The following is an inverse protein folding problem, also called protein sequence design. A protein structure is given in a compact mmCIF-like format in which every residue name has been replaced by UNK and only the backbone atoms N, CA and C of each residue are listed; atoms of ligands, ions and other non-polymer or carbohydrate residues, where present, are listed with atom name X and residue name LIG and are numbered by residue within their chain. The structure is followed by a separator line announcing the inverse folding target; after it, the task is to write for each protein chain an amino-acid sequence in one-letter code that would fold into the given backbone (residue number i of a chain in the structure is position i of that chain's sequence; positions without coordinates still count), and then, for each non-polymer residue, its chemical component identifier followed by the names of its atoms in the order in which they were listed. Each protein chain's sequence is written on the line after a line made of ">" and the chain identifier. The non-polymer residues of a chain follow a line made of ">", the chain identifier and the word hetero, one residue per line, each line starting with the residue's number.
data_IF_412092655506
#
_entry.id   IF_412092655506
#
_cell.length_a   1.000
_cell.length_b   1.000
_cell.length_c   1.000
_cell.angle_alpha   90.00
_cell.angle_beta   90.00
_cell.angle_gamma   90.00
#
_symmetry.space_group_name_H-M   'P 1'
#
loop_
_entity.id
_entity.type
_entity.pdbx_description
1 polymer ?
#
# COMPACT_ATOMS: atom_id res chain seq x y z
N UNK A 1 -20.29 -7.68 1.03
CA UNK A 1 -18.99 -7.91 0.40
C UNK A 1 -18.17 -6.15 0.59
N UNK A 2 -16.79 -6.01 1.72
CA UNK A 2 -16.50 -5.04 1.87
C UNK A 2 -15.62 -4.21 1.19
N UNK A 3 -16.11 -2.95 1.27
CA UNK A 3 -16.00 -1.33 0.22
C UNK A 3 -14.39 -1.51 0.30
N UNK A 4 -14.00 -1.78 -0.59
CA UNK A 4 -12.30 -1.59 -0.28
C UNK A 4 -11.84 -0.18 -0.80
N UNK A 5 -10.94 0.80 -0.01
CA UNK A 5 -10.58 1.91 -0.35
C UNK A 5 -8.93 1.64 -0.76
N UNK A 6 -7.94 1.96 -1.47
CA UNK A 6 -6.93 1.89 -2.26
C UNK A 6 -6.34 3.57 -2.25
N UNK A 7 -4.93 3.72 -1.40
CA UNK A 7 -4.94 5.12 -1.11
C UNK A 7 -2.94 5.30 -1.52
N UNK A 8 -2.48 6.06 -2.58
CA UNK A 8 -1.05 6.32 -2.42
C UNK A 8 -0.64 7.69 -2.69
N UNK A 9 -0.21 7.83 -1.47
CA UNK A 9 0.35 9.38 -1.56
C UNK A 9 1.76 8.92 -2.48
N UNK A 10 2.13 10.09 -3.73
CA UNK A 10 3.14 10.17 -4.26
C UNK A 10 3.70 11.67 -4.84
N UNK A 11 4.78 11.76 -5.11
CA UNK A 11 5.41 12.51 -5.14
C UNK A 11 6.97 12.14 -6.29
N UNK A 12 6.44 13.07 -7.53
CA UNK A 12 7.92 12.85 -8.62
C UNK A 12 8.24 10.97 -8.89
N UNK A 13 7.18 10.19 -9.19
CA UNK A 13 6.98 8.79 -9.38
C UNK A 13 7.58 8.02 -10.47
N UNK A 14 7.90 8.71 -11.34
CA UNK A 14 9.17 8.18 -12.40
C UNK A 14 8.97 7.45 -13.51
N UNK A 15 9.88 6.58 -13.40
CA UNK A 15 9.97 5.33 -14.33
C UNK A 15 8.93 4.57 -13.70
N UNK A 16 9.06 4.06 -12.74
CA UNK A 16 8.58 3.32 -11.86
C UNK A 16 6.67 2.56 -11.94
N UNK A 17 6.45 4.30 -11.89
CA UNK A 17 5.22 4.39 -11.42
C UNK A 17 4.59 3.42 -13.06
N UNK A 18 5.07 3.72 -14.07
CA UNK A 18 4.30 3.36 -15.15
C UNK A 18 3.97 1.70 -15.01
N UNK A 19 5.42 0.98 -14.41
CA UNK A 19 5.18 -0.43 -14.01
C UNK A 19 4.60 -1.04 -12.77
N UNK A 20 4.03 0.14 -11.77
CA UNK A 20 3.34 0.31 -10.75
C UNK A 20 1.98 -0.10 -11.42
N UNK A 21 1.44 1.25 -11.64
CA UNK A 21 0.02 1.11 -12.45
C UNK A 21 -0.50 0.44 -13.43
N UNK A 22 0.48 -0.48 -14.09
CA UNK A 22 0.35 -2.08 -15.34
C UNK A 22 0.30 -3.19 -13.64
N UNK A 23 1.05 -3.27 -13.44
CA UNK A 23 0.61 -4.85 -11.83
C UNK A 23 -0.73 -4.26 -11.20
N UNK A 24 -0.69 -2.96 -10.87
CA UNK A 24 -2.02 -2.82 -10.40
C UNK A 24 -3.40 -2.68 -11.22
N UNK A 25 -2.98 -2.59 -12.41
CA UNK A 25 -4.15 -3.13 -13.08
C UNK A 25 -4.85 -4.29 -13.74
N UNK A 26 -3.20 -5.38 -13.45
CA UNK A 26 -3.65 -6.72 -13.41
C UNK A 26 -4.10 -7.43 -12.62
N UNK A 27 -4.49 -6.94 -11.08
CA UNK A 27 -4.80 -7.54 -10.16
C UNK A 27 -6.38 -8.03 -10.29
N UNK A 28 -6.49 -8.99 -9.31
CA UNK A 28 -7.81 -9.72 -9.92
C UNK A 28 -8.94 -9.25 -8.76
N UNK A 29 -8.94 -8.50 -7.78
CA UNK A 29 -9.32 -7.94 -7.10
C UNK A 29 -9.43 -6.14 -7.24
N UNK A 30 -9.97 -5.59 -8.00
CA UNK A 30 -9.90 -3.82 -7.86
C UNK A 30 -10.52 -3.37 -6.47
N UNK A 31 -9.54 -2.04 -6.25
CA UNK A 31 -10.49 -1.48 -5.27
C UNK A 31 -11.85 -0.93 -5.49
N UNK A 32 -12.92 -0.51 -5.01
CA UNK A 32 -13.55 0.49 -5.42
C UNK A 32 -13.55 2.00 -5.26
N UNK A 33 -12.82 2.34 -4.12
CA UNK A 33 -12.29 3.73 -4.48
C UNK A 33 -10.48 3.66 -4.71
N UNK A 34 -10.04 4.11 -5.38
CA UNK A 34 -9.09 4.07 -6.11
C UNK A 34 -8.57 6.16 -5.78
N UNK A 35 -7.73 6.41 -4.92
CA UNK A 35 -7.07 7.96 -4.08
C UNK A 35 -5.66 7.77 -4.27
N UNK A 36 -5.02 8.98 -5.43
CA UNK A 36 -3.91 9.44 -4.98
C UNK A 36 -3.84 10.48 -4.51
N UNK A 37 -3.15 10.65 -3.44
CA UNK A 37 -2.71 11.86 -3.12
C UNK A 37 -0.96 12.47 -3.31
N UNK A 38 -1.46 13.89 -4.50
CA UNK A 38 0.05 13.54 -4.66
C UNK A 38 0.53 15.34 -4.24
N UNK A 39 2.18 14.86 -4.01
CA UNK A 39 2.38 16.32 -3.30
C UNK A 39 3.41 17.21 -4.56
N UNK A 40 1.98 17.88 -5.15
CA UNK A 40 2.74 18.55 -6.57
C UNK A 40 4.29 17.76 -7.31
N UNK A 41 3.80 16.98 -7.65
CA UNK A 41 4.62 16.25 -8.92
C UNK A 41 4.64 17.11 -9.69
N UNK A 42 5.90 17.31 -10.69
CA UNK A 42 6.35 17.98 -11.59
C UNK A 42 6.19 16.91 -13.21
N UNK A 43 6.20 15.95 -12.98
CA UNK A 43 6.28 15.17 -13.96
C UNK A 43 4.69 14.51 -14.44
N UNK A 44 4.58 13.25 -15.01
CA UNK A 44 3.53 12.65 -15.25
C UNK A 44 2.75 12.03 -14.37
N UNK A 45 2.96 11.97 -13.22
CA UNK A 45 2.87 11.11 -12.08
C UNK A 45 1.22 11.70 -12.04
N UNK A 46 0.81 12.49 -11.90
CA UNK A 46 -0.67 12.41 -11.91
C UNK A 46 -1.20 12.19 -13.04
N UNK A 47 -1.25 12.58 -14.65
CA UNK A 47 -1.94 12.56 -15.68
C UNK A 47 -1.93 11.35 -15.64
N UNK A 48 -0.78 10.20 -15.16
CA UNK A 48 -0.84 8.70 -15.18
C UNK A 48 -1.96 8.02 -14.49
N UNK A 49 -1.55 8.57 -12.91
CA UNK A 49 -3.51 8.28 -12.19
C UNK A 49 -4.21 8.58 -12.66
N UNK A 50 -4.60 9.14 -13.16
CA UNK A 50 -5.58 9.55 -13.61
C UNK A 50 -6.12 8.62 -15.17
N UNK A 51 -5.14 8.48 -15.89
CA UNK A 51 -5.54 7.73 -16.88
C UNK A 51 -5.63 6.24 -16.52
N UNK A 52 -5.62 5.88 -15.43
CA UNK A 52 -5.72 4.09 -14.99
C UNK A 52 -6.71 4.59 -14.00
N UNK A 53 -7.82 5.91 -13.90
CA UNK A 53 -8.98 5.65 -12.67
C UNK A 53 -8.63 6.08 -11.44
N UNK A 54 -7.56 7.04 -11.09
CA UNK A 54 -7.70 6.89 -10.08
C UNK A 54 -8.48 8.61 -9.95
N UNK A 55 -8.77 8.81 -8.45
CA UNK A 55 -8.74 10.38 -8.25
C UNK A 55 -7.29 10.52 -7.52
N UNK A 56 -7.52 11.78 -8.22
CA UNK A 56 -6.03 12.63 -8.06
C UNK A 56 -6.66 14.32 -6.92
N UNK A 57 -6.02 14.04 -5.79
CA UNK A 57 -5.64 15.22 -5.06
C UNK A 57 -4.50 15.80 -5.33
N UNK A 58 -4.65 17.42 -5.27
CA UNK A 58 -3.38 17.49 -5.60
C UNK A 58 -2.87 18.44 -4.25
N UNK A 59 -1.93 18.35 -3.28
CA UNK A 59 -1.74 19.18 -1.98
C UNK A 59 -0.25 19.92 -2.20
N UNK A 60 0.33 20.58 -1.26
CA UNK A 60 1.37 21.39 -1.61
C UNK A 60 2.57 21.02 -0.65
N UNK A 61 3.47 20.44 -1.81
CA UNK A 61 4.79 19.68 -0.87
C UNK A 61 4.81 20.06 0.63
N UNK A 62 4.73 21.16 0.50
CA UNK A 62 5.25 21.44 2.02
C UNK A 62 4.46 20.96 3.65
N UNK A 63 3.03 20.84 2.94
CA UNK A 63 1.83 20.13 3.72
C UNK A 63 2.02 18.64 3.78
N UNK A 64 3.13 17.92 2.85
CA UNK A 64 2.88 16.37 3.10
C UNK A 64 3.61 15.79 4.18
N UNK A 65 3.25 15.10 5.08
CA UNK A 65 3.72 14.35 6.12
C UNK A 65 3.40 12.71 6.13
N UNK A 66 3.46 11.90 6.68
CA UNK A 66 3.59 10.90 6.31
C UNK A 66 2.37 10.14 6.92
N UNK A 67 2.05 10.46 8.30
CA UNK A 67 0.97 9.74 8.53
C UNK A 67 -0.58 11.01 8.65
N UNK A 68 -0.40 12.30 8.53
CA UNK A 68 -1.60 13.54 8.28
C UNK A 68 -1.36 13.16 6.66
N UNK A 69 -1.25 13.13 5.99
CA UNK A 69 -1.94 12.35 4.50
C UNK A 69 -2.03 11.23 4.01
N UNK A 70 -1.86 10.41 4.94
CA UNK A 70 -2.59 9.17 5.10
C UNK A 70 -4.07 8.91 5.58
N UNK A 71 -4.01 10.08 6.90
CA UNK A 71 -5.28 10.45 7.57
C UNK A 71 -6.03 11.34 6.73
N UNK A 72 -5.59 11.89 6.11
CA UNK A 72 -6.15 13.10 4.87
C UNK A 72 -6.86 11.96 3.78
N UNK A 73 -6.48 10.81 3.47
CA UNK A 73 -6.80 10.15 2.10
C UNK A 73 -8.31 8.91 2.99
N UNK A 74 -7.75 8.73 4.23
CA UNK A 74 -8.75 7.93 5.14
C UNK A 74 -10.48 8.84 4.99
N UNK A 75 -10.01 10.40 5.62
CA UNK A 75 -11.34 11.17 5.41
C UNK A 75 -11.93 11.24 4.19
N UNK A 76 -11.16 11.06 2.93
CA UNK A 76 -11.97 11.56 1.79
C UNK A 76 -12.69 9.82 1.45
N UNK A 77 -12.34 9.02 2.24
CA UNK A 77 -13.36 7.72 1.97
C UNK A 77 -13.80 7.20 2.97
N UNK A 78 -14.66 7.98 3.28
CA UNK A 78 -16.25 7.44 4.76
C UNK A 78 -16.57 6.12 4.21
N UNK A 79 -16.93 5.94 2.81
CA UNK A 79 -17.91 4.44 2.71
C UNK A 79 -16.67 3.33 2.35
N UNK A 80 -15.50 3.35 2.48
CA UNK A 80 -14.78 2.31 2.67
C UNK A 80 -14.12 1.43 3.88
N UNK A 81 -14.94 0.18 4.27
CA UNK A 81 -14.84 -0.56 4.83
C UNK A 81 -13.74 -0.95 5.69
N UNK A 82 -12.35 -1.17 4.25
CA UNK A 82 -11.36 -1.71 4.03
C UNK A 82 -10.33 -0.86 3.72
N UNK A 83 -9.23 -0.48 4.07
CA UNK A 83 -8.36 0.73 3.90
C UNK A 83 -6.64 -0.09 3.46
N UNK A 84 -6.74 0.24 2.13
CA UNK A 84 -5.52 0.17 1.94
C UNK A 84 -4.29 0.99 1.28
N UNK A 85 -3.06 0.81 2.27
CA UNK A 85 -1.81 2.29 1.89
C UNK A 85 -0.86 1.51 0.60
N UNK A 86 -0.89 1.67 0.15
CA UNK A 86 0.85 1.76 -0.58
C UNK A 86 1.78 2.77 -0.89
N UNK A 87 2.80 2.49 -1.12
CA UNK A 87 3.45 3.53 -1.92
C UNK A 87 4.04 3.67 -3.28
N UNK A 88 4.22 4.34 -3.78
CA UNK A 88 4.67 4.73 -5.38
C UNK A 88 5.85 3.49 -6.15
N UNK A 89 6.37 2.78 -4.92
CA UNK A 89 7.33 2.32 -5.12
C UNK A 89 7.18 0.86 -5.03
N UNK A 90 6.52 0.35 -4.48
CA UNK A 90 5.54 -0.83 -4.01
C UNK A 90 5.19 -1.70 -4.91
N UNK A 91 6.11 -2.53 -5.40
CA UNK A 91 5.17 -3.21 -6.61
C UNK A 91 4.74 -4.94 -6.56
N UNK A 92 2.93 -4.79 -6.83
CA UNK A 92 2.48 -5.35 -6.68
C UNK A 92 3.20 -7.11 -7.17
N UNK A 93 3.62 -8.15 -6.44
CA UNK A 93 4.13 -9.30 -6.81
C UNK A 93 3.51 -10.28 -7.49
N UNK A 94 2.36 -10.09 -7.16
CA UNK A 94 1.52 -10.94 -7.95
C UNK A 94 0.28 -10.57 -8.19
N UNK A 95 -0.93 -11.07 -9.35
CA UNK A 95 -2.10 -10.87 -9.59
C UNK A 95 -3.01 -10.79 -8.59
N UNK A 96 -2.67 -11.61 -7.69
CA UNK A 96 -3.92 -12.37 -6.79
C UNK A 96 -3.57 -11.03 -5.39
N UNK A 97 -2.55 -10.33 -4.87
CA UNK A 97 -1.81 -9.76 -4.09
C UNK A 97 -3.00 -8.68 -2.80
N UNK A 98 -3.62 -7.77 -3.85
CA UNK A 98 -4.77 -7.32 -3.06
C UNK A 98 -6.10 -8.11 -2.60
N UNK A 99 -6.39 -9.20 -3.84
CA UNK A 99 -7.53 -9.77 -2.82
C UNK A 99 -6.83 -10.71 -1.50
N UNK A 100 -5.89 -11.70 -1.80
CA UNK A 100 -5.18 -12.32 -0.88
C UNK A 100 -4.76 -10.95 1.05
N UNK A 101 -4.59 -9.83 0.39
CA UNK A 101 -4.49 -8.83 1.35
C UNK A 101 -6.03 -8.44 2.07
N UNK A 102 -6.56 -8.43 1.29
CA UNK A 102 -8.36 -8.52 1.87
C UNK A 102 -8.85 -9.20 2.48
N UNK A 103 -8.51 -10.49 1.59
CA UNK A 103 -9.48 -11.88 2.28
C UNK A 103 -8.72 -12.26 3.84
N UNK A 104 -7.85 -11.76 4.31
CA UNK A 104 -7.26 -11.67 5.59
C UNK A 104 -8.25 -11.12 6.72
N UNK A 105 -9.26 -10.42 6.48
CA UNK A 105 -10.15 -9.38 7.05
C UNK A 105 -12.03 -10.22 7.02
N UNK A 106 -11.85 -11.29 6.66
CA UNK A 106 -13.07 -12.46 6.75
C UNK A 106 -12.99 -12.69 8.00
N UNK A 107 -11.82 -13.02 8.88
CA UNK A 107 -11.46 -13.10 10.19
C UNK A 107 -11.87 -11.87 11.12
N UNK A 108 -12.85 -11.48 11.48
CA UNK A 108 -13.52 -10.42 12.51
C UNK A 108 -12.19 -9.73 13.29
N UNK A 109 -11.69 -10.93 14.21
CA UNK A 109 -10.52 -10.84 14.93
C UNK A 109 -9.13 -9.85 14.23
N UNK A 110 -9.15 -9.85 13.14
CA UNK A 110 -7.78 -8.53 12.07
C UNK A 110 -7.96 -7.78 12.28
N UNK A 111 -7.73 -6.75 12.73
CA UNK A 111 -7.65 -5.06 12.96
C UNK A 111 -6.96 -4.62 11.87
N UNK A 112 -5.57 -5.21 10.97
CA UNK A 112 -4.57 -4.70 10.48
C UNK A 112 -3.92 -6.22 9.83
N UNK A 113 -3.67 -5.54 8.91
CA UNK A 113 -2.44 -6.74 7.87
C UNK A 113 -1.34 -5.65 6.84
N UNK A 114 -0.45 -6.32 6.91
CA UNK A 114 0.26 -6.08 6.01
C UNK A 114 0.99 -7.52 5.09
N UNK A 115 1.43 -6.64 3.59
CA UNK A 115 1.87 -7.72 2.57
C UNK A 115 3.41 -8.02 3.03
N UNK A 116 4.24 -9.00 2.81
CA UNK A 116 5.47 -9.54 2.63
C UNK A 116 6.00 -8.74 1.41
N UNK A 117 7.35 -7.86 2.14
CA UNK A 117 7.95 -7.30 1.07
C UNK A 117 9.39 -8.19 0.63
N UNK A 118 8.96 -8.06 -0.39
CA UNK A 118 10.31 -9.15 -1.68
C UNK A 118 11.40 -8.21 -1.40
N UNK A 119 12.66 -8.22 -1.25
CA UNK A 119 13.83 -7.93 -2.23
C UNK A 119 13.19 -7.68 -3.91
N UNK A 120 14.04 -6.60 -4.37
CA UNK A 120 13.98 -6.77 -5.94
C UNK A 120 15.07 -6.78 -6.33
N UNK A 121 14.64 -7.70 -7.64
CA UNK A 121 15.58 -8.98 -8.48
C UNK A 121 17.22 -8.16 -8.27
N UNK A 122 17.15 -6.82 -8.69
CA UNK A 122 18.25 -5.61 -8.43
C UNK A 122 19.20 -5.54 -7.49
N UNK A 123 17.87 -6.36 -6.27
CA UNK A 123 18.79 -6.00 -4.84
C UNK A 123 19.62 -6.34 -3.91
N UNK A 124 20.69 -5.87 -3.65
CA UNK A 124 22.42 -6.08 -3.03
C UNK A 124 22.02 -7.13 -1.87
N UNK A 125 22.69 -7.70 -1.18
CA UNK A 125 22.64 -8.33 -0.57
C UNK A 125 22.07 -8.20 0.73
N UNK A 126 22.46 -7.07 1.29
CA UNK A 126 22.24 -6.55 2.80
C UNK A 126 21.00 -5.71 2.85
N UNK A 127 20.60 -5.43 1.46
CA UNK A 127 19.12 -5.02 1.10
C UNK A 127 17.94 -6.29 1.08
N UNK A 128 19.05 -7.37 0.45
CA UNK A 128 18.01 -8.44 0.22
C UNK A 128 17.85 -9.18 1.53
N UNK A 129 18.69 -9.09 2.57
CA UNK A 129 18.85 -10.04 3.58
C UNK A 129 18.19 -9.42 4.77
N UNK A 130 17.64 -7.50 4.47
CA UNK A 130 16.93 -7.40 5.37
C UNK A 130 15.18 -7.37 5.04
N UNK A 131 15.04 -7.15 3.35
CA UNK A 131 13.79 -7.98 3.66
C UNK A 131 13.74 -9.40 4.29
N UNK A 132 14.06 -10.34 3.67
CA UNK A 132 13.49 -11.27 3.99
C UNK A 132 14.37 -11.94 5.40
N UNK A 133 14.23 -11.04 6.14
CA UNK A 133 14.89 -11.13 7.89
C UNK A 133 12.95 -11.15 8.34
N UNK A 134 13.30 -9.62 7.43
CA UNK A 134 11.69 -8.74 8.55
C UNK A 134 10.37 -9.13 8.40
N UNK A 135 10.95 -10.18 6.73
CA UNK A 135 9.49 -10.42 6.40
C UNK A 135 9.63 -12.01 5.80
N UNK A 136 9.24 -12.85 6.81
CA UNK A 136 9.03 -14.34 6.81
C UNK A 136 8.27 -14.58 5.51
N UNK A 137 8.46 -15.92 5.24
CA UNK A 137 7.75 -16.73 4.06
C UNK A 137 6.18 -17.04 5.01
N UNK A 138 6.11 -17.05 5.90
CA UNK A 138 4.55 -17.92 6.87
C UNK A 138 4.40 -16.71 7.51
N UNK A 139 2.85 -16.53 7.20
CA UNK A 139 1.76 -15.98 7.77
C UNK A 139 2.12 -15.79 9.11
N UNK A 140 1.93 -14.34 9.80
CA UNK A 140 1.78 -14.83 11.32
C UNK A 140 0.42 -13.71 11.32
N UNK A 141 -0.49 -14.33 12.81
CA UNK A 141 -1.13 -13.51 12.98
C UNK A 141 -0.45 -12.71 14.54
N UNK A 142 -0.76 -12.24 15.22
CA UNK A 142 -0.38 -11.76 16.16
C UNK A 142 -1.58 -10.61 17.12
N UNK A 143 -1.21 -10.43 18.32
CA UNK A 143 -2.31 -9.97 19.65
C UNK A 143 -0.83 -8.87 20.53
N UNK A 144 -1.56 -8.21 21.27
CA UNK A 144 -1.01 -7.39 22.14
C UNK A 144 -0.74 -8.23 23.23
N UNK A 145 -1.36 -9.69 23.70
CA UNK A 145 -1.19 -10.39 24.28
C UNK A 145 0.63 -11.39 24.19
N UNK A 146 0.77 -11.25 22.48
CA UNK A 146 2.06 -12.00 22.09
C UNK A 146 3.24 -11.07 22.46
N UNK A 147 3.07 -9.97 23.21
CA UNK A 147 4.37 -9.45 23.76
C UNK A 147 5.13 -9.69 24.47
N UNK A 148 5.53 -10.43 25.24
CA UNK A 148 6.24 -11.24 25.79
C UNK A 148 6.97 -12.11 25.25
N UNK A 149 6.40 -12.20 23.95
CA UNK A 149 7.36 -13.38 23.19
C UNK A 149 8.20 -12.42 21.91
N UNK A 150 7.50 -11.38 20.99
CA UNK A 150 7.72 -10.30 20.27
C UNK A 150 8.04 -9.37 20.07
N UNK A 151 7.98 -8.63 21.52
CA UNK A 151 8.62 -7.61 22.45
C UNK A 151 7.89 -6.95 20.69
N UNK A 152 8.82 -5.41 20.83
CA UNK A 152 8.29 -4.01 19.99
C UNK A 152 7.93 -4.49 18.75
N UNK A 153 8.15 -5.95 18.20
CA UNK A 153 8.00 -6.84 16.62
C UNK A 153 6.49 -7.10 16.90
N UNK A 154 5.72 -6.80 18.15
CA UNK A 154 3.87 -7.45 18.16
C UNK A 154 3.33 -6.69 17.18
N UNK A 155 3.39 -5.27 16.91
CA UNK A 155 2.28 -4.73 16.41
C UNK A 155 3.52 -4.23 15.25
#
# INVERSE_FOLDING_TARGET
>A
MNKVGLIVPTLNAGRMWESWLKAFSRQTRKPDYLLVIDSSSSDNTVSLARAYGFDVQVIPKSEFNHGGTRQYGVNQLPNADIIIFLTQDALLASFDAIERLVAVFEDEQIGAAYGRQLPHTSAGPIAAHARLFNYPAESQIRSLEDKARYGIKTV
#
